data_IF_171504905980
#
_entry.id   IF_171504905980
#
_cell.length_a   1.000
_cell.length_b   1.000
_cell.length_c   1.000
_cell.angle_alpha   90.00
_cell.angle_beta   90.00
_cell.angle_gamma   90.00
#
_symmetry.space_group_name_H-M   'P 1'
#
loop_
_entity.id
_entity.type
_entity.pdbx_description
1 polymer ?
#
# COMPACT_ATOMS: atom_id res chain seq x y z
N UNK A 1 24.85 -16.42 30.27
CA UNK A 1 24.28 -17.63 30.05
C UNK A 1 23.04 -17.43 29.01
N UNK A 2 23.23 -18.05 27.97
CA UNK A 2 22.16 -18.07 26.72
C UNK A 2 20.99 -18.74 27.07
N UNK A 3 19.96 -17.59 27.43
CA UNK A 3 18.19 -18.26 28.12
C UNK A 3 17.77 -18.09 26.68
N UNK A 4 17.46 -19.39 26.33
CA UNK A 4 16.01 -19.71 25.22
C UNK A 4 14.60 -19.75 26.15
N UNK A 5 13.89 -19.26 26.05
CA UNK A 5 12.47 -19.13 26.87
C UNK A 5 12.00 -19.95 25.53
N UNK A 6 11.41 -21.01 26.27
CA UNK A 6 10.32 -22.02 25.42
C UNK A 6 8.87 -21.25 25.22
N UNK A 7 8.35 -21.21 23.58
CA UNK A 7 6.91 -20.46 23.98
C UNK A 7 5.78 -21.56 24.47
N UNK A 8 5.35 -20.60 25.64
CA UNK A 8 3.86 -21.56 25.88
C UNK A 8 3.16 -21.69 25.13
N UNK A 9 3.33 -22.81 24.48
CA UNK A 9 1.55 -23.49 24.00
C UNK A 9 1.91 -24.82 22.81
N UNK A 10 1.25 -26.00 22.99
CA UNK A 10 1.31 -27.09 22.18
C UNK A 10 2.19 -28.26 22.90
N UNK A 11 1.07 -28.95 23.93
CA UNK A 11 1.06 -30.15 24.22
C UNK A 11 1.67 -31.51 23.10
N UNK A 12 2.97 -31.43 22.94
CA UNK A 12 3.36 -31.94 22.14
C UNK A 12 4.66 -33.08 23.13
N UNK A 13 4.27 -34.70 23.40
CA UNK A 13 5.29 -35.43 24.09
C UNK A 13 6.61 -35.39 23.30
N UNK A 14 7.61 -33.89 23.61
CA UNK A 14 8.97 -33.85 23.40
C UNK A 14 9.59 -34.99 24.16
N UNK A 15 10.90 -35.25 23.16
CA UNK A 15 12.10 -35.98 23.62
C UNK A 15 12.54 -36.06 24.79
N UNK A 16 12.72 -36.59 26.02
CA UNK A 16 13.68 -36.22 27.55
C UNK A 16 14.46 -35.72 26.75
N UNK A 17 15.81 -35.81 26.13
CA UNK A 17 16.96 -35.18 25.69
C UNK A 17 16.64 -34.06 24.53
N UNK A 18 15.69 -33.59 24.38
CA UNK A 18 14.95 -32.14 23.97
C UNK A 18 16.39 -30.70 24.04
N UNK A 19 16.10 -30.59 25.39
CA UNK A 19 16.65 -29.62 26.25
C UNK A 19 18.49 -29.92 26.00
N UNK A 20 18.69 -30.61 26.26
CA UNK A 20 19.39 -31.29 26.39
C UNK A 20 21.05 -31.10 24.68
N UNK A 21 19.78 -31.54 23.85
CA UNK A 21 20.42 -31.51 22.69
C UNK A 21 20.78 -29.91 21.88
N UNK A 22 19.40 -29.15 22.77
CA UNK A 22 19.79 -27.56 22.25
C UNK A 22 20.64 -27.05 23.13
N UNK A 23 20.96 -27.22 24.06
CA UNK A 23 22.77 -26.92 24.56
C UNK A 23 23.49 -27.33 24.28
N UNK A 24 23.56 -28.38 23.37
CA UNK A 24 24.70 -28.93 22.28
C UNK A 24 25.52 -28.62 21.41
N UNK A 25 23.91 -28.71 20.48
CA UNK A 25 24.07 -27.08 19.66
C UNK A 25 24.32 -25.82 19.56
N UNK A 26 23.86 -25.12 21.02
CA UNK A 26 24.37 -23.88 21.16
C UNK A 26 25.57 -23.72 21.05
N UNK A 27 25.92 -24.90 22.03
CA UNK A 27 27.60 -25.13 22.61
C UNK A 27 28.62 -25.01 21.52
N UNK A 28 28.36 -26.20 20.62
CA UNK A 28 29.16 -26.63 19.61
C UNK A 28 29.13 -25.88 18.20
N UNK A 29 27.86 -25.07 18.22
CA UNK A 29 27.42 -24.87 16.90
C UNK A 29 27.76 -25.66 15.62
N UNK A 30 27.06 -26.70 15.78
CA UNK A 30 26.47 -28.11 15.34
C UNK A 30 25.73 -28.65 15.04
N UNK A 31 24.79 -28.09 14.51
CA UNK A 31 23.52 -29.47 14.47
C UNK A 31 23.58 -30.78 13.52
N UNK A 32 24.03 -32.29 13.81
CA UNK A 32 24.10 -33.02 13.28
C UNK A 32 24.06 -34.20 13.75
N UNK A 33 22.94 -35.47 13.52
CA UNK A 33 23.02 -36.26 13.69
C UNK A 33 23.83 -37.51 14.30
N UNK A 34 24.70 -37.14 13.33
CA UNK A 34 26.38 -38.10 14.39
C UNK A 34 26.70 -37.24 15.24
N UNK A 35 26.25 -35.75 16.05
CA UNK A 35 27.30 -35.52 16.65
C UNK A 35 26.55 -35.74 18.07
N UNK A 36 25.12 -35.77 17.95
CA UNK A 36 23.85 -35.69 18.76
C UNK A 36 24.00 -36.95 19.43
N UNK A 37 24.20 -38.30 18.47
CA UNK A 37 24.16 -39.94 18.67
C UNK A 37 25.52 -39.71 19.47
N UNK A 38 26.96 -39.03 19.18
CA UNK A 38 28.21 -39.28 19.83
C UNK A 38 27.92 -38.93 21.29
N UNK A 39 27.24 -38.03 21.56
CA UNK A 39 27.46 -36.77 22.56
C UNK A 39 26.02 -37.11 23.74
N UNK A 40 25.32 -37.06 23.01
CA UNK A 40 23.91 -37.76 24.07
C UNK A 40 23.89 -39.25 24.12
N UNK A 41 24.60 -40.21 23.28
CA UNK A 41 24.96 -41.35 23.41
C UNK A 41 23.62 -42.02 23.15
N UNK A 42 23.20 -41.85 22.09
CA UNK A 42 21.42 -42.24 21.25
C UNK A 42 21.83 -43.01 20.21
N UNK A 43 20.86 -43.34 20.03
CA UNK A 43 20.92 -44.27 18.56
C UNK A 43 20.62 -43.20 17.60
N UNK A 44 21.18 -43.94 16.59
CA UNK A 44 20.86 -42.97 15.28
C UNK A 44 19.36 -42.86 15.03
N UNK A 45 18.63 -43.92 14.78
CA UNK A 45 16.95 -43.33 14.58
C UNK A 45 16.19 -42.12 15.67
N UNK A 46 16.97 -42.33 17.14
CA UNK A 46 16.81 -41.19 17.76
C UNK A 46 17.55 -39.99 17.49
N UNK A 47 18.24 -40.28 17.69
CA UNK A 47 19.03 -38.70 16.94
C UNK A 47 18.42 -37.95 15.92
N UNK A 48 18.20 -38.63 14.54
CA UNK A 48 17.50 -38.25 13.56
C UNK A 48 15.98 -37.11 14.09
N UNK A 49 15.13 -38.06 15.35
CA UNK A 49 14.15 -37.64 15.49
C UNK A 49 14.25 -36.45 16.64
N UNK A 50 15.26 -36.81 16.91
CA UNK A 50 15.55 -35.17 17.86
C UNK A 50 15.55 -33.91 17.11
N UNK A 51 16.43 -34.20 15.78
CA UNK A 51 17.09 -33.02 14.97
C UNK A 51 15.50 -32.74 14.43
N UNK A 52 14.46 -33.45 13.71
CA UNK A 52 13.30 -33.34 13.41
C UNK A 52 12.47 -32.46 14.57
N UNK A 53 12.49 -32.45 15.45
CA UNK A 53 12.07 -31.99 16.55
C UNK A 53 12.64 -30.87 16.71
N UNK A 54 13.63 -30.66 16.61
CA UNK A 54 14.26 -28.92 17.03
C UNK A 54 14.19 -28.55 15.74
N UNK A 55 13.73 -28.51 14.58
CA UNK A 55 13.61 -28.35 13.54
C UNK A 55 11.92 -27.26 13.75
N UNK A 56 11.14 -28.68 13.99
CA UNK A 56 9.62 -28.15 13.93
C UNK A 56 9.47 -27.05 14.94
N UNK A 57 10.35 -27.22 16.06
CA UNK A 57 10.46 -26.09 17.04
C UNK A 57 10.88 -24.64 16.73
N UNK A 58 11.94 -24.91 15.51
CA UNK A 58 12.27 -23.72 15.02
C UNK A 58 13.62 -23.43 15.49
N UNK A 59 14.41 -24.18 15.74
CA UNK A 59 15.94 -24.00 16.23
C UNK A 59 17.02 -24.08 15.77
N UNK A 60 16.88 -25.23 14.35
CA UNK A 60 17.26 -25.15 13.35
C UNK A 60 16.32 -25.29 12.15
N UNK A 61 17.20 -24.92 11.06
CA UNK A 61 16.58 -25.04 9.47
C UNK A 61 16.48 -26.23 8.96
N UNK A 62 16.11 -26.52 7.71
CA UNK A 62 15.58 -27.54 6.76
C UNK A 62 16.94 -28.34 6.79
N UNK A 63 16.68 -29.74 6.53
CA UNK A 63 18.15 -30.72 6.22
C UNK A 63 18.05 -30.13 4.35
N UNK A 64 19.73 -29.60 4.28
CA UNK A 64 20.19 -29.44 3.35
C UNK A 64 21.21 -30.56 3.32
N UNK A 65 21.12 -31.82 2.45
CA UNK A 65 21.96 -32.46 1.92
C UNK A 65 22.54 -33.31 3.38
N UNK A 66 24.30 -33.76 3.34
CA UNK A 66 25.01 -34.47 3.88
C UNK A 66 25.71 -33.46 5.46
N UNK A 67 25.09 -31.90 4.81
CA UNK A 67 26.24 -31.29 5.81
C UNK A 67 25.03 -30.97 7.05
N UNK A 68 25.69 -30.22 8.31
CA UNK A 68 24.84 -29.94 9.48
C UNK A 68 24.02 -29.26 9.07
N UNK A 69 22.53 -28.84 10.02
CA UNK A 69 21.43 -28.18 9.68
C UNK A 69 21.63 -26.72 10.31
N UNK A 70 21.27 -26.07 9.76
CA UNK A 70 21.87 -23.93 10.08
C UNK A 70 21.44 -23.83 11.40
N UNK A 71 21.81 -23.51 12.23
CA UNK A 71 21.48 -22.86 13.81
C UNK A 71 20.90 -21.53 13.80
N UNK A 72 19.35 -21.82 14.29
CA UNK A 72 18.52 -20.56 14.20
C UNK A 72 18.14 -19.39 15.52
N UNK A 73 19.19 -20.14 16.60
CA UNK A 73 18.96 -19.46 17.62
C UNK A 73 20.35 -18.66 18.26
N UNK A 74 20.49 -18.13 19.21
CA UNK A 74 21.85 -17.70 19.83
C UNK A 74 22.36 -19.13 19.96
N UNK A 75 23.84 -19.08 19.15
CA UNK A 75 24.57 -20.37 19.50
C UNK A 75 26.07 -19.77 19.66
N UNK A 76 27.42 -20.90 19.88
CA UNK A 76 28.53 -19.96 19.55
C UNK A 76 29.38 -20.58 18.39
N UNK A 77 30.33 -20.14 17.61
CA UNK A 77 30.94 -20.50 16.61
C UNK A 77 31.78 -21.68 16.76
N UNK A 78 32.99 -22.26 16.32
CA UNK A 78 33.79 -22.73 16.34
C UNK A 78 35.26 -22.19 17.04
N UNK A 79 34.74 -20.82 17.10
CA UNK A 79 35.97 -19.82 17.67
C UNK A 79 35.68 -19.46 19.05
N UNK A 80 34.07 -20.02 19.37
CA UNK A 80 33.82 -19.67 20.77
C UNK A 80 33.37 -18.28 20.83
N UNK A 81 33.26 -17.79 19.78
CA UNK A 81 32.03 -16.39 19.61
C UNK A 81 30.82 -16.73 19.74
N UNK A 82 29.76 -15.57 20.51
CA UNK A 82 28.59 -15.65 20.20
C UNK A 82 27.80 -15.22 18.91
N UNK A 83 27.33 -16.14 18.18
CA UNK A 83 26.41 -15.79 16.96
C UNK A 83 24.74 -15.31 17.21
N UNK A 84 24.42 -14.46 16.64
CA UNK A 84 22.99 -14.37 16.78
C UNK A 84 22.79 -14.36 15.29
N UNK A 85 21.85 -15.11 14.90
CA UNK A 85 21.41 -15.85 13.32
C UNK A 85 20.58 -14.50 13.06
N UNK A 86 20.70 -13.51 12.49
CA UNK A 86 19.73 -12.67 11.70
C UNK A 86 18.43 -13.46 10.68
N UNK A 87 17.45 -13.06 11.99
CA UNK A 87 16.31 -13.87 11.09
C UNK A 87 15.59 -13.23 9.73
N UNK A 88 16.37 -14.05 8.68
CA UNK A 88 15.91 -13.72 7.13
C UNK A 88 14.65 -13.68 7.04
N UNK A 89 13.76 -12.64 6.39
CA UNK A 89 12.28 -12.53 6.70
C UNK A 89 11.93 -14.24 6.11
N UNK A 90 11.49 -15.04 6.18
CA UNK A 90 11.05 -16.14 5.47
C UNK A 90 10.15 -15.69 4.73
N UNK A 91 9.37 -15.48 3.40
CA UNK A 91 8.75 -15.06 2.87
C UNK A 91 7.42 -15.81 3.41
N UNK A 92 6.53 -15.45 4.08
CA UNK A 92 5.66 -16.04 4.30
C UNK A 92 4.16 -16.38 3.19
N UNK A 93 4.77 -17.50 2.71
CA UNK A 93 3.58 -17.94 2.15
C UNK A 93 2.06 -18.18 2.58
N UNK A 94 1.74 -16.93 2.53
CA UNK A 94 0.39 -16.71 2.50
C UNK A 94 -0.53 -17.53 1.13
N UNK A 95 -0.63 -18.28 2.23
CA UNK A 95 -1.92 -19.08 1.30
C UNK A 95 -3.33 -18.33 1.48
N UNK A 96 -3.55 -17.41 0.90
CA UNK A 96 -4.61 -16.40 0.88
C UNK A 96 -6.28 -17.31 0.08
N UNK A 97 -6.38 -17.80 1.13
CA UNK A 97 -7.64 -18.16 0.61
C UNK A 97 -8.81 -16.95 0.56
N UNK A 98 -8.20 -15.61 -0.05
CA UNK A 98 -9.19 -15.07 -0.36
C UNK A 98 -10.43 -15.08 -1.50
N UNK A 99 -11.53 -15.34 -1.09
CA UNK A 99 -12.72 -15.30 -2.25
C UNK A 99 -12.86 -13.54 -2.41
N UNK A 100 -11.83 -12.91 -3.44
CA UNK A 100 -12.62 -11.44 -3.50
C UNK A 100 -13.79 -11.52 -3.65
N UNK A 101 -13.82 -10.29 -3.20
CA UNK A 101 -15.42 -9.72 -3.38
C UNK A 101 -15.89 -9.41 -4.43
N UNK A 102 -16.45 -10.52 -4.87
CA UNK A 102 -16.93 -10.76 -6.51
C UNK A 102 -17.72 -9.20 -6.75
N UNK A 103 -17.38 -8.57 -8.07
CA UNK A 103 -17.43 -6.83 -8.06
C UNK A 103 -19.08 -7.44 -8.83
N UNK A 104 -20.07 -6.58 -8.28
CA UNK A 104 -21.21 -6.75 -9.45
C UNK A 104 -21.57 -5.73 -10.58
N UNK A 105 -22.26 -5.91 -11.20
CA UNK A 105 -22.23 -4.99 -12.29
C UNK A 105 -23.65 -3.66 -11.90
N UNK A 106 -22.83 -2.46 -11.26
CA UNK A 106 -23.69 -1.46 -11.28
C UNK A 106 -24.46 -0.46 -12.26
N UNK A 107 -25.64 0.14 -11.87
CA UNK A 107 -26.56 1.41 -12.56
C UNK A 107 -25.32 2.07 -13.12
N UNK A 108 -24.35 2.58 -12.40
CA UNK A 108 -23.10 3.38 -12.77
C UNK A 108 -21.89 2.65 -13.95
N UNK A 109 -22.49 1.81 -14.18
CA UNK A 109 -21.41 0.81 -15.15
C UNK A 109 -21.65 1.79 -16.63
N UNK A 110 -20.95 2.49 -17.09
CA UNK A 110 -20.95 2.49 -18.79
C UNK A 110 -20.83 1.46 -19.71
N UNK A 111 -21.52 1.39 -20.70
CA UNK A 111 -21.34 0.30 -21.19
C UNK A 111 -20.33 0.18 -22.48
N UNK A 112 -19.62 1.20 -22.70
CA UNK A 112 -18.54 1.45 -23.28
C UNK A 112 -17.65 2.84 -22.12
N UNK A 113 -16.64 2.49 -22.05
CA UNK A 113 -16.03 3.25 -20.55
C UNK A 113 -15.00 4.06 -21.34
N UNK A 114 -15.48 4.74 -22.42
CA UNK A 114 -14.94 5.92 -23.43
C UNK A 114 -14.07 6.67 -22.46
N UNK A 115 -12.84 7.24 -22.00
CA UNK A 115 -12.61 8.46 -20.86
C UNK A 115 -12.61 7.84 -19.67
N UNK A 116 -11.46 7.86 -19.13
CA UNK A 116 -11.45 7.62 -17.49
C UNK A 116 -11.58 9.15 -16.71
N UNK A 117 -12.93 9.05 -16.45
CA UNK A 117 -13.32 9.93 -15.55
C UNK A 117 -13.89 9.76 -13.74
N UNK A 118 -13.49 10.97 -13.39
CA UNK A 118 -14.04 10.68 -12.14
C UNK A 118 -14.99 11.92 -11.85
N UNK A 119 -15.90 11.65 -10.85
CA UNK A 119 -17.27 12.65 -10.43
C UNK A 119 -16.51 13.47 -9.43
N UNK A 120 -16.62 14.87 -9.70
CA UNK A 120 -16.20 16.04 -8.69
C UNK A 120 -17.56 16.34 -7.55
N UNK A 121 -18.66 16.88 -8.54
CA UNK A 121 -19.39 17.17 -7.58
C UNK A 121 -20.39 18.17 -9.05
N UNK A 122 -21.19 19.17 -8.73
CA UNK A 122 -21.86 20.00 -9.42
C UNK A 122 -21.79 21.51 -9.47
N UNK A 123 -21.96 22.31 -10.67
CA UNK A 123 -21.86 23.44 -10.94
C UNK A 123 -23.03 24.60 -10.31
N UNK A 124 -23.25 25.67 -10.26
CA UNK A 124 -23.60 26.90 -9.97
C UNK A 124 -25.16 26.38 -10.20
N UNK A 125 -25.16 26.25 -11.99
CA UNK A 125 -26.29 25.56 -12.35
C UNK A 125 -26.98 24.11 -11.86
N UNK A 126 -26.53 23.39 -10.86
CA UNK A 126 -26.67 22.04 -10.79
C UNK A 126 -26.27 21.11 -11.81
N UNK A 127 -25.50 21.43 -12.60
CA UNK A 127 -24.89 20.65 -13.58
C UNK A 127 -23.69 19.69 -13.02
N UNK A 128 -23.85 18.50 -13.42
CA UNK A 128 -22.51 17.57 -12.84
C UNK A 128 -21.32 17.90 -13.73
N UNK A 129 -20.40 17.99 -12.44
CA UNK A 129 -18.53 18.15 -13.02
C UNK A 129 -17.99 16.81 -12.76
N UNK A 130 -17.63 16.31 -13.92
CA UNK A 130 -16.30 15.28 -13.67
C UNK A 130 -15.10 15.90 -14.10
N UNK A 131 -14.42 15.56 -14.08
CA UNK A 131 -12.77 15.60 -14.44
C UNK A 131 -12.20 13.98 -16.00
N UNK A 132 -11.91 14.28 -16.63
CA UNK A 132 -11.45 13.30 -17.76
C UNK A 132 -9.76 13.43 -17.41
N UNK A 133 -9.45 12.27 -16.35
CA UNK A 133 -7.89 11.96 -15.93
C UNK A 133 -6.92 11.37 -17.08
N UNK A 134 -7.79 10.56 -17.89
CA UNK A 134 -6.78 10.11 -19.53
C UNK A 134 -6.16 11.53 -20.19
N UNK A 135 -7.29 12.66 -19.76
CA UNK A 135 -6.64 14.18 -20.41
C UNK A 135 -5.89 14.76 -19.49
N UNK A 136 -6.18 14.85 -18.37
CA UNK A 136 -5.36 15.65 -17.16
C UNK A 136 -4.21 14.69 -16.27
N UNK A 137 -4.38 13.56 -16.95
CA UNK A 137 -3.36 12.24 -15.92
C UNK A 137 -3.32 12.49 -14.44
N UNK A 138 -3.79 13.76 -13.86
CA UNK A 138 -3.58 13.92 -12.37
C UNK A 138 -4.55 14.67 -11.44
N UNK A 139 -5.07 14.88 -10.76
CA UNK A 139 -5.91 15.63 -10.08
C UNK A 139 -4.97 16.17 -8.27
N UNK A 140 -4.71 17.25 -8.04
CA UNK A 140 -4.19 17.67 -6.94
C UNK A 140 -5.22 19.14 -6.40
N UNK A 141 -5.54 18.43 -5.28
CA UNK A 141 -6.70 18.23 -4.05
C UNK A 141 -5.77 18.95 -3.10
N UNK A 142 -6.27 20.14 -2.94
CA UNK A 142 -5.72 21.09 -1.48
C UNK A 142 -7.28 21.63 -0.91
N UNK A 143 -7.06 21.29 0.41
CA UNK A 143 -8.23 21.81 1.50
C UNK A 143 -7.42 20.80 2.88
N UNK A 144 -8.05 22.10 3.81
CA UNK A 144 -7.89 20.99 5.36
C UNK A 144 -9.48 20.56 5.80
N UNK A 145 -8.72 19.78 7.12
CA UNK A 145 -9.52 19.15 7.54
C UNK A 145 -10.80 20.08 7.96
N UNK A 146 -11.28 21.04 7.88
CA UNK A 146 -12.21 21.37 8.07
C UNK A 146 -13.16 21.90 6.94
N UNK A 147 -12.53 21.05 5.93
CA UNK A 147 -13.96 20.95 4.10
C UNK A 147 -14.18 20.05 3.72
N UNK A 148 -14.41 19.57 2.78
CA UNK A 148 -15.31 18.59 2.45
C UNK A 148 -14.20 17.83 1.58
N UNK A 149 -13.00 17.53 1.66
CA UNK A 149 -11.68 16.98 1.12
C UNK A 149 -12.00 15.67 1.33
N UNK A 150 -12.06 15.17 2.51
CA UNK A 150 -12.28 13.95 2.63
C UNK A 150 -13.50 13.25 2.47
N UNK A 151 -14.65 14.03 1.84
CA UNK A 151 -16.18 13.71 1.45
C UNK A 151 -16.14 13.53 0.02
N UNK A 152 -14.95 13.97 -0.35
CA UNK A 152 -14.99 14.21 -1.85
C UNK A 152 -13.85 13.10 -2.03
N UNK A 153 -12.67 12.51 -1.81
CA UNK A 153 -12.06 11.31 -1.94
C UNK A 153 -12.99 10.59 -1.82
N UNK A 154 -13.75 9.98 -0.97
CA UNK A 154 -14.34 9.12 -0.53
C UNK A 154 -16.12 8.87 -1.78
N UNK A 155 -16.28 9.65 -2.11
CA UNK A 155 -17.23 10.09 -3.46
C UNK A 155 -16.32 9.33 -4.60
N UNK A 156 -14.92 10.09 -5.08
CA UNK A 156 -14.36 9.54 -6.35
C UNK A 156 -14.03 7.75 -5.68
N UNK A 157 -13.88 7.37 -5.10
CA UNK A 157 -13.07 6.32 -4.37
C UNK A 157 -14.20 5.36 -4.77
N UNK A 158 -15.94 5.35 -4.35
CA UNK A 158 -17.16 4.94 -4.05
C UNK A 158 -17.91 4.51 -5.75
N UNK A 159 -17.66 6.00 -6.64
CA UNK A 159 -18.29 6.23 -7.88
C UNK A 159 -17.30 5.34 -8.54
N UNK A 160 -15.96 5.79 -8.88
CA UNK A 160 -15.47 5.08 -9.36
C UNK A 160 -15.40 3.46 -9.30
N UNK A 161 -15.35 2.65 -8.58
CA UNK A 161 -15.77 1.64 -8.24
C UNK A 161 -17.24 0.95 -8.32
N UNK A 162 -18.34 2.03 -8.51
CA UNK A 162 -19.33 1.32 -9.28
C UNK A 162 -19.17 1.43 -10.57
N UNK A 163 -18.57 2.69 -10.79
CA UNK A 163 -18.33 2.85 -12.76
C UNK A 163 -17.56 1.52 -13.42
N UNK A 164 -16.43 1.74 -13.01
CA UNK A 164 -14.87 0.53 -13.97
C UNK A 164 -15.25 -0.91 -12.72
N UNK A 165 -15.45 -1.86 -13.45
CA UNK A 165 -14.59 -3.18 -13.14
C UNK A 165 -13.40 -3.62 -12.80
N UNK A 166 -13.27 -4.52 -11.67
CA UNK A 166 -11.80 -4.35 -11.90
C UNK A 166 -10.77 -4.99 -12.32
N UNK A 167 -10.79 -5.35 -13.84
CA UNK A 167 -10.31 -5.48 -15.04
C UNK A 167 -10.23 -4.04 -16.04
N UNK A 168 -10.57 -2.88 -15.61
CA UNK A 168 -10.88 -2.13 -16.08
C UNK A 168 -9.72 -0.97 -15.34
N UNK A 169 -10.05 -1.18 -14.10
CA UNK A 169 -9.43 -0.11 -12.64
C UNK A 169 -9.32 -0.68 -11.76
N UNK A 170 -7.81 -0.68 -11.24
CA UNK A 170 -7.05 -1.16 -10.30
C UNK A 170 -6.56 0.28 -9.12
N UNK A 171 -6.81 0.02 -8.13
CA UNK A 171 -6.41 0.85 -6.84
C UNK A 171 -5.68 0.70 -6.28
N UNK A 172 -4.75 1.90 -5.62
CA UNK A 172 -3.87 2.26 -4.91
C UNK A 172 -4.08 2.89 -3.89
N UNK A 173 -3.93 2.86 -2.60
CA UNK A 173 -4.95 3.48 -1.62
C UNK A 173 -4.48 3.78 -0.81
N UNK A 174 -3.81 5.25 -0.23
CA UNK A 174 -2.70 5.54 0.68
C UNK A 174 -3.91 6.62 1.35
N UNK A 175 -3.47 6.20 3.06
CA UNK A 175 -4.19 6.94 3.28
C UNK A 175 -3.68 7.92 4.89
N UNK A 176 -3.05 8.36 4.28
CA UNK A 176 -1.97 9.67 5.08
C UNK A 176 -2.67 9.91 6.95
N UNK A 177 -4.00 9.90 6.65
CA UNK A 177 -4.19 10.39 8.43
C UNK A 177 -5.81 9.30 8.44
N UNK A 178 -5.77 8.02 8.98
CA UNK A 178 -5.42 7.37 9.60
C UNK A 178 -7.71 7.12 9.90
N UNK A 179 -8.29 6.67 8.58
CA UNK A 179 -9.62 6.59 8.91
C UNK A 179 -10.30 7.27 8.83
N UNK A 180 -9.76 8.53 7.48
CA UNK A 180 -10.32 9.40 7.02
C UNK A 180 -11.35 8.45 5.68
N UNK A 181 -10.48 7.85 4.94
CA UNK A 181 -10.59 6.85 3.55
C UNK A 181 -11.17 5.49 4.19
N UNK A 182 -12.96 5.35 3.51
CA UNK A 182 -13.30 4.35 3.51
C UNK A 182 -13.18 3.49 2.24
N UNK A 183 -12.91 2.43 2.42
CA UNK A 183 -12.63 1.35 1.63
C UNK A 183 -13.43 -0.21 2.07
N UNK A 184 -14.02 -0.71 1.43
CA UNK A 184 -14.46 -2.26 1.91
C UNK A 184 -13.12 -3.11 2.09
N UNK A 185 -12.86 -3.92 3.10
CA UNK A 185 -11.29 -4.57 2.64
C UNK A 185 -11.99 -5.74 2.03
N UNK A 186 -10.24 -6.21 1.11
CA UNK A 186 -10.31 -7.33 -0.30
C UNK A 186 -11.44 -6.26 -1.14
N UNK A 187 -11.94 -5.36 -1.11
CA UNK A 187 -12.28 -4.85 -2.78
C UNK A 187 -11.79 -5.38 -3.73
N UNK A 188 -12.33 -6.06 -4.87
CA UNK A 188 -11.01 -6.94 -5.82
C UNK A 188 -10.88 -5.56 -6.67
N UNK A 189 -11.25 -4.54 -6.77
CA UNK A 189 -10.29 -3.79 -7.28
C UNK A 189 -8.60 -3.12 -6.90
N UNK A 190 -8.71 -3.26 -5.47
CA UNK A 190 -7.25 -3.09 -4.43
C UNK A 190 -5.96 -4.30 -5.03
N UNK A 191 -5.04 -3.33 -5.47
CA UNK A 191 -4.01 -3.98 -5.43
C UNK A 191 -3.19 -4.41 -3.99
N UNK A 192 -3.33 -4.04 -3.22
CA UNK A 192 -2.74 -3.76 -1.96
C UNK A 192 -4.17 -3.33 -0.97
N UNK A 193 -4.12 -4.10 0.20
CA UNK A 193 -4.55 -3.43 1.64
C UNK A 193 -4.35 -1.63 1.44
N UNK A 194 -5.72 -1.42 2.05
CA UNK A 194 -5.27 0.07 2.65
C UNK A 194 -4.21 0.61 2.96
N UNK A 195 -3.20 1.25 2.19
CA UNK A 195 -1.90 1.63 3.10
C UNK A 195 -2.39 2.92 4.07
N UNK A 196 -1.80 2.75 5.11
CA UNK A 196 -1.71 3.16 5.94
C UNK A 196 -0.17 4.20 6.97
N UNK A 197 1.12 2.97 6.42
CA UNK A 197 1.98 3.15 7.25
C UNK A 197 3.19 3.74 6.19
N UNK A 198 3.63 5.16 6.16
CA UNK A 198 4.38 5.68 5.27
C UNK A 198 5.30 4.84 4.74
N UNK A 199 6.00 3.84 5.31
CA UNK A 199 6.99 3.25 4.81
C UNK A 199 6.19 2.43 3.54
N UNK A 200 5.16 1.56 3.71
CA UNK A 200 4.35 0.54 2.78
C UNK A 200 3.90 1.63 1.41
N UNK A 201 3.48 2.99 2.15
CA UNK A 201 3.73 4.20 0.60
C UNK A 201 4.72 4.03 -0.42
N UNK A 202 6.18 4.03 -0.01
CA UNK A 202 7.31 3.81 -0.56
C UNK A 202 7.31 2.68 -1.39
N UNK A 203 6.84 1.41 -1.00
CA UNK A 203 7.04 0.13 -1.48
C UNK A 203 5.92 -0.18 -3.10
N UNK A 204 4.85 0.51 -2.33
CA UNK A 204 3.94 1.01 -3.12
C UNK A 204 3.76 1.71 -4.84
N UNK A 205 4.88 2.58 -4.12
CA UNK A 205 5.31 4.06 -5.36
C UNK A 205 6.14 3.05 -6.30
N UNK A 206 7.43 2.50 -5.56
CA UNK A 206 8.41 1.61 -6.85
C UNK A 206 7.65 0.72 -7.03
N UNK A 207 6.36 0.02 -6.84
CA UNK A 207 6.10 -1.10 -7.26
C UNK A 207 5.32 -0.29 -8.40
N UNK A 208 4.82 0.89 -8.61
CA UNK A 208 4.32 1.33 -9.59
C UNK A 208 5.12 2.16 -10.71
N UNK A 209 6.33 2.58 -10.10
CA UNK A 209 7.46 2.60 -11.54
C UNK A 209 8.21 1.51 -11.71
N UNK A 210 8.49 0.37 -11.61
CA UNK A 210 8.82 -0.68 -11.96
C UNK A 210 7.39 -1.78 -12.83
N UNK A 211 6.47 -1.49 -12.26
CA UNK A 211 4.81 -1.82 -13.28
C UNK A 211 4.51 -1.20 -14.31
N UNK A 212 5.04 0.30 -14.11
CA UNK A 212 5.03 1.06 -15.69
C UNK A 212 5.80 0.51 -16.73
N UNK A 213 7.66 0.63 -16.01
CA UNK A 213 8.74 0.20 -17.14
C UNK A 213 8.65 -1.14 -17.33
N UNK A 214 7.55 -2.54 -16.71
CA UNK A 214 7.24 -3.98 -17.26
C UNK A 214 6.18 -3.46 -18.59
N UNK A 215 5.13 -2.82 -18.50
CA UNK A 215 4.25 -2.16 -19.22
C UNK A 215 4.75 -1.32 -20.54
N UNK A 216 6.03 -0.58 -20.71
CA UNK A 216 6.47 -0.18 -21.62
C UNK A 216 7.35 -1.15 -22.85
N UNK A 217 7.69 -2.38 -21.97
CA UNK A 217 8.30 -3.65 -22.55
C UNK A 217 7.17 -4.61 -23.03
N UNK A 218 6.41 -4.04 -22.88
CA UNK A 218 5.33 -5.48 -23.42
C UNK A 218 4.90 -4.78 -25.10
N UNK A 219 4.51 -5.71 -25.82
CA UNK A 219 4.11 -5.30 -27.29
C UNK A 219 2.37 -5.02 -26.52
N UNK A 220 1.92 -3.73 -27.28
CA UNK A 220 0.65 -3.20 -26.97
C UNK A 220 -0.54 -4.48 -27.82
N UNK A 221 -0.36 -5.25 -27.27
CA UNK A 221 -1.04 -6.52 -27.67
C UNK A 221 -2.88 -7.13 -27.01
N UNK A 222 -2.37 -6.67 -25.51
CA UNK A 222 -4.02 -6.85 -24.39
C UNK A 222 -3.73 -5.46 -23.66
N UNK A 223 -5.58 -4.94 -23.55
CA UNK A 223 -5.67 -4.35 -22.64
C UNK A 223 -4.75 -4.03 -21.35
N UNK A 224 -4.12 -3.07 -20.80
CA UNK A 224 -4.26 -3.20 -19.33
C UNK A 224 -5.07 -2.52 -18.10
N UNK A 225 -5.81 -3.11 -16.92
CA UNK A 225 -6.32 -2.53 -15.89
C UNK A 225 -5.59 -1.14 -16.20
N UNK A 226 -6.50 0.05 -16.21
CA UNK A 226 -5.71 1.53 -15.55
C UNK A 226 -5.76 1.24 -13.62
N UNK A 227 -4.66 1.93 -13.61
CA UNK A 227 -4.22 1.62 -12.52
C UNK A 227 -4.32 3.60 -11.48
N UNK A 228 -5.14 3.60 -10.70
CA UNK A 228 -5.67 5.12 -9.69
C UNK A 228 -4.89 4.60 -8.18
N UNK A 229 -4.10 5.72 -8.27
CA UNK A 229 -3.58 5.84 -6.82
C UNK A 229 -3.91 6.98 -6.33
N UNK A 230 -4.76 7.03 -5.48
CA UNK A 230 -5.46 7.37 -4.20
C UNK A 230 -4.08 8.02 -2.90
N UNK A 231 -3.83 9.16 -2.81
CA UNK A 231 -3.37 9.76 -1.60
C UNK A 231 -4.06 10.69 -0.96
N UNK A 232 -4.48 10.07 0.35
CA UNK A 232 -4.90 11.07 1.31
C UNK A 232 -3.78 12.11 1.94
N UNK A 233 -3.96 12.96 1.96
CA UNK A 233 -2.81 13.67 3.37
C UNK A 233 -1.45 13.55 2.71
N UNK A 234 -0.78 13.92 0.68
CA UNK A 234 0.59 13.54 0.76
C UNK A 234 2.06 14.43 2.12
N UNK A 235 1.50 15.76 2.75
CA UNK A 235 2.23 16.19 3.86
C UNK A 235 2.43 14.81 4.84
N UNK A 236 1.34 13.91 5.16
CA UNK A 236 1.61 13.13 6.21
C UNK A 236 2.66 12.11 5.54
N UNK A 237 2.73 11.17 4.41
CA UNK A 237 3.58 10.46 3.91
C UNK A 237 5.21 10.94 3.62
N UNK A 238 5.09 12.76 2.93
CA UNK A 238 6.61 13.28 2.45
C UNK A 238 7.17 13.29 4.00
N UNK A 239 6.55 13.42 5.36
CA UNK A 239 7.63 13.91 6.18
C UNK A 239 8.20 12.19 6.67
N UNK A 240 8.21 11.24 6.55
CA UNK A 240 8.99 10.01 6.21
C UNK A 240 10.12 10.06 5.74
N UNK A 241 9.80 9.92 4.17
CA UNK A 241 11.19 10.82 3.19
C UNK A 241 10.91 10.92 1.87
N UNK A 242 10.87 12.49 2.47
CA UNK A 242 10.38 13.41 1.31
C UNK A 242 10.97 13.00 0.09
N UNK A 243 12.63 13.08 -0.15
CA UNK A 243 13.01 12.89 -1.79
C UNK A 243 12.73 11.70 -2.45
N UNK A 244 12.34 10.53 -1.75
CA UNK A 244 11.97 9.68 -2.73
C UNK A 244 10.31 8.74 -2.69
N UNK A 245 9.93 9.71 -1.74
CA UNK A 245 8.33 9.63 -2.53
C UNK A 245 8.02 10.64 -3.58
N UNK A 246 9.07 12.13 -3.12
CA UNK A 246 8.52 13.04 -4.75
C UNK A 246 8.76 12.74 -5.76
N UNK A 247 10.54 11.80 -5.73
CA UNK A 247 10.83 11.62 -7.07
C UNK A 247 9.95 10.10 -7.54
N UNK A 248 9.59 9.42 -6.65
CA UNK A 248 8.71 8.08 -7.53
C UNK A 248 7.31 9.32 -7.81
N UNK A 249 6.74 9.23 -7.04
CA UNK A 249 5.53 10.36 -7.17
C UNK A 249 5.95 10.91 -8.94
N UNK A 250 6.73 11.95 -8.94
CA UNK A 250 7.51 12.58 -10.11
C UNK A 250 7.21 11.55 -11.80
N UNK A 251 8.39 10.57 -11.00
CA UNK A 251 8.44 9.58 -12.34
C UNK A 251 7.02 9.22 -12.61
N UNK A 252 6.48 8.50 -11.94
CA UNK A 252 4.64 8.23 -12.25
C UNK A 252 4.45 9.11 -13.04
N UNK A 253 4.00 10.70 -12.70
CA UNK A 253 3.21 11.37 -13.35
C UNK A 253 3.78 11.54 -14.58
N UNK A 254 5.24 11.73 -15.10
CA UNK A 254 5.20 11.92 -16.65
C UNK A 254 4.88 10.49 -17.33
N UNK A 255 5.70 9.24 -16.69
CA UNK A 255 5.41 8.34 -17.53
C UNK A 255 4.59 7.71 -17.22
N UNK A 256 3.95 7.33 -16.48
CA UNK A 256 2.50 6.55 -16.22
C UNK A 256 1.05 6.89 -16.94
N UNK A 257 0.95 7.75 -17.50
CA UNK A 257 0.09 8.58 -17.76
C UNK A 257 -0.51 7.50 -19.27
N UNK A 258 0.42 7.09 -20.40
CA UNK A 258 0.99 6.46 -21.59
C UNK A 258 0.44 5.28 -20.97
N UNK A 259 0.51 4.62 -19.77
CA UNK A 259 0.72 3.14 -19.46
C UNK A 259 -0.72 2.71 -18.47
N UNK A 260 -1.40 4.09 -18.64
CA UNK A 260 -2.72 3.80 -17.35
C UNK A 260 -2.35 4.16 -16.44
N UNK A 261 -1.33 4.67 -15.95
CA UNK A 261 -1.37 5.53 -14.59
C UNK A 261 -2.02 6.71 -14.36
N UNK A 262 -2.72 7.07 -13.01
CA UNK A 262 -3.22 8.01 -13.09
C UNK A 262 -2.91 8.57 -11.31
N UNK A 263 -3.20 9.93 -10.73
CA UNK A 263 -2.84 9.98 -9.65
C UNK A 263 -3.91 10.94 -8.94
N UNK A 264 -4.68 11.21 -7.80
CA UNK A 264 -5.41 11.58 -6.77
C UNK A 264 -4.64 11.89 -5.28
N UNK A 265 -4.37 13.26 -5.52
CA UNK A 265 -3.73 13.55 -4.35
C UNK A 265 -4.02 14.63 -3.67
N UNK A 266 -4.40 14.54 -2.34
CA UNK A 266 -4.64 16.03 -1.67
C UNK A 266 -3.97 15.73 -0.44
N UNK A 267 -3.64 17.25 -0.10
CA UNK A 267 -2.80 17.59 1.32
C UNK A 267 -3.68 19.23 1.40
N UNK A 268 -3.19 19.15 2.72
CA UNK A 268 -3.70 20.69 3.44
C UNK A 268 -3.46 21.80 2.55
N UNK A 269 -2.10 21.58 2.43
CA UNK A 269 -1.38 22.77 1.67
C UNK A 269 0.00 22.13 1.19
N UNK A 270 -0.06 23.01 0.20
CA UNK A 270 1.37 22.14 -1.34
C UNK A 270 2.51 23.47 -0.85
N UNK A 271 3.10 23.23 -0.23
CA UNK A 271 4.52 23.75 0.20
C UNK A 271 5.46 24.06 -1.29
N UNK A 272 5.84 25.10 -1.63
CA UNK A 272 6.39 24.99 -3.06
C UNK A 272 8.21 24.43 -2.71
N UNK A 273 8.53 23.96 -1.80
CA UNK A 273 9.93 23.37 -1.65
C UNK A 273 9.88 22.61 -1.42
N UNK A 274 8.94 21.41 -0.96
CA UNK A 274 9.09 19.75 -0.87
C UNK A 274 8.07 19.42 -1.89
N UNK A 275 7.12 19.80 -2.20
CA UNK A 275 5.92 19.28 -3.27
C UNK A 275 6.16 19.99 -5.03
N UNK A 276 7.24 20.80 -5.22
CA UNK A 276 7.78 21.73 -6.78
C UNK A 276 7.42 20.41 -7.39
N UNK A 277 7.97 19.41 -7.37
CA UNK A 277 7.84 18.42 -8.66
C UNK A 277 5.98 18.25 -8.69
N UNK A 278 6.25 17.61 -8.04
CA UNK A 278 3.93 17.76 -8.27
C UNK A 278 3.28 18.54 -8.18
N UNK A 279 3.84 19.48 -8.11
CA UNK A 279 2.64 20.95 -8.24
C UNK A 279 3.02 21.74 -9.84
N UNK A 280 4.00 21.38 -10.33
CA UNK A 280 4.24 21.22 -11.54
C UNK A 280 4.07 20.68 -12.36
N UNK A 281 3.95 19.32 -12.03
CA UNK A 281 3.19 18.15 -13.09
C UNK A 281 1.66 17.86 -12.37
N UNK A 282 0.76 19.08 -12.01
CA UNK A 282 -0.33 19.07 -11.83
C UNK A 282 -1.44 19.77 -12.93
N UNK A 283 -1.80 19.36 -14.02
CA UNK A 283 -2.65 19.91 -14.92
C UNK A 283 -3.90 20.36 -14.56
N UNK A 284 -4.84 19.34 -13.15
CA UNK A 284 -5.80 19.88 -12.47
C UNK A 284 -5.42 20.01 -11.06
N UNK A 285 -6.14 20.88 -10.90
CA UNK A 285 -5.98 21.15 -9.75
C UNK A 285 -7.33 21.88 -9.28
N UNK A 286 -7.88 21.35 -7.57
CA UNK A 286 -9.08 21.80 -7.06
C UNK A 286 -8.40 22.39 -5.73
N UNK A 287 -8.84 22.93 -5.69
CA UNK A 287 -8.77 24.31 -4.07
C UNK A 287 -10.20 24.96 -3.29
N UNK A 288 -10.28 23.99 -2.13
CA UNK A 288 -11.55 24.23 -1.21
C UNK A 288 -10.64 25.64 -0.43
N UNK A 289 -11.43 25.83 0.47
CA UNK A 289 -11.33 27.69 1.10
C UNK A 289 -10.19 26.78 1.57
N UNK A 290 -9.08 27.84 1.21
CA UNK A 290 -7.81 27.84 2.45
C UNK A 290 -8.08 28.92 3.82
N UNK A 291 -7.39 28.13 4.80
CA UNK A 291 -7.20 28.54 6.20
C UNK A 291 -6.96 30.23 6.03
N UNK A 292 -5.95 30.67 5.22
CA UNK A 292 -5.24 32.24 4.96
C UNK A 292 -4.83 32.37 3.99
N UNK A 293 -4.46 33.79 3.54
CA UNK A 293 -3.86 34.29 2.82
C UNK A 293 -2.51 33.44 1.99
N UNK A 294 -1.82 33.24 3.02
CA UNK A 294 -0.57 32.51 2.49
C UNK A 294 -0.70 31.19 1.65
N UNK A 295 -1.40 30.30 2.26
CA UNK A 295 -2.01 29.10 1.80
C UNK A 295 -2.58 29.33 0.59
N UNK A 296 -3.68 30.09 0.11
CA UNK A 296 -4.10 30.90 -0.47
C UNK A 296 -3.33 31.13 -1.95
N UNK A 297 -2.46 31.93 -1.72
CA UNK A 297 -1.59 32.35 -2.79
C UNK A 297 -0.03 31.20 -3.35
N UNK A 298 0.04 30.03 -2.49
CA UNK A 298 0.68 29.21 -2.34
C UNK A 298 0.26 27.97 -3.73
N UNK A 299 -1.28 27.46 -2.71
CA UNK A 299 -1.83 26.89 -4.14
C UNK A 299 -2.18 27.26 -5.04
N UNK A 300 -1.78 28.19 -6.03
CA UNK A 300 -2.12 28.83 -7.07
C UNK A 300 -3.15 29.51 -7.49
N UNK A 301 -4.45 29.32 -6.82
CA UNK A 301 -5.68 29.49 -6.71
C UNK A 301 -6.18 30.54 -5.54
N UNK A 302 -5.72 32.41 -5.79
CA UNK A 302 -5.50 32.57 -4.47
C UNK A 302 -7.27 33.12 -4.15
N UNK A 303 -7.96 33.02 -5.14
CA UNK A 303 -9.49 33.73 -5.09
C UNK A 303 -10.15 32.86 -4.40
N UNK A 304 -9.93 31.32 -4.00
CA UNK A 304 -10.62 30.49 -3.57
C UNK A 304 -10.52 30.91 -1.84
N UNK A 305 -9.72 31.40 -1.20
CA UNK A 305 -10.63 32.36 0.22
C UNK A 305 -11.32 32.70 -0.05
N UNK A 306 -12.10 33.56 -0.86
CA UNK A 306 -13.09 33.92 -1.00
C UNK A 306 -14.52 33.04 -1.00
N UNK A 307 -14.26 31.94 -0.75
CA UNK A 307 -15.12 31.02 -0.81
C UNK A 307 -15.84 31.11 0.58
N UNK A 308 -16.98 30.65 -0.07
CA UNK A 308 -18.40 30.98 1.40
C UNK A 308 -18.99 29.75 2.28
N UNK A 309 -18.35 28.43 1.80
CA UNK A 309 -18.82 27.20 2.49
C UNK A 309 -17.82 26.38 2.53
N UNK A 310 -17.30 25.62 3.25
CA UNK A 310 -16.43 23.93 3.11
C UNK A 310 -16.24 23.12 2.17
N UNK A 311 -17.70 22.98 1.84
CA UNK A 311 -18.19 22.50 0.68
C UNK A 311 -18.00 23.00 -0.84
N UNK A 312 -17.98 23.74 -0.66
CA UNK A 312 -17.30 24.39 -2.49
C UNK A 312 -15.48 24.52 -2.79
N UNK A 313 -15.31 24.22 -3.68
CA UNK A 313 -13.90 24.51 -4.35
C UNK A 313 -14.11 25.34 -5.82
N UNK A 314 -12.90 25.61 -5.99
CA UNK A 314 -12.35 25.96 -7.45
C UNK A 314 -11.47 24.81 -8.07
N UNK A 315 -11.92 24.45 -9.33
CA UNK A 315 -11.23 23.08 -9.96
C UNK A 315 -10.48 24.13 -11.04
N UNK A 316 -9.16 24.04 -11.11
CA UNK A 316 -8.57 24.76 -12.62
C UNK A 316 -8.45 23.83 -13.19
N UNK A 317 -8.16 23.90 -14.43
CA UNK A 317 -7.58 22.99 -15.06
C UNK A 317 -6.78 23.96 -16.16
N UNK A 318 -6.03 22.79 -16.85
CA UNK A 318 -4.79 23.44 -17.74
C UNK A 318 -5.26 24.27 -19.15
N UNK A 319 -6.55 23.42 -19.44
CA UNK A 319 -7.43 23.84 -21.11
C UNK A 319 -8.49 24.21 -20.86
N UNK A 320 -9.21 24.25 -19.89
CA UNK A 320 -10.60 24.78 -19.79
C UNK A 320 -10.53 25.18 -18.35
N UNK A 321 -9.86 26.16 -17.57
CA UNK A 321 -9.88 26.99 -16.81
C UNK A 321 -10.12 27.23 -15.82
N UNK A 322 -10.74 27.69 -15.12
CA UNK A 322 -11.43 27.90 -13.35
C UNK A 322 -12.90 27.56 -13.64
N UNK A 323 -13.64 26.56 -12.77
CA UNK A 323 -15.25 26.91 -12.45
C UNK A 323 -15.16 26.27 -11.10
N UNK A 324 -15.75 27.36 -10.24
CA UNK A 324 -16.72 26.40 -9.10
C UNK A 324 -17.38 25.43 -9.05
N UNK A 325 -17.40 24.90 -7.80
CA UNK A 325 -17.91 23.66 -7.90
C UNK A 325 -18.39 23.29 -5.99
N UNK A 326 -19.55 22.64 -6.01
CA UNK A 326 -19.87 21.89 -5.09
C UNK A 326 -19.67 20.83 -4.26
N UNK A 327 -18.94 19.72 -3.23
CA UNK A 327 -19.00 18.95 -3.46
C UNK A 327 -20.47 18.07 -2.52
N UNK A 328 -21.08 17.20 -3.28
CA UNK A 328 -22.72 16.69 -2.87
C UNK A 328 -21.63 15.60 -1.60
N UNK A 329 -22.42 15.00 -0.90
CA UNK A 329 -22.29 14.10 0.18
C UNK A 329 -23.01 12.57 -0.31
N UNK A 330 -22.14 11.81 -0.78
CA UNK A 330 -22.58 10.36 -1.20
C UNK A 330 -22.16 9.92 0.01
N UNK A 331 -23.30 8.50 0.51
CA UNK A 331 -23.11 7.42 1.55
C UNK A 331 -22.36 6.25 0.87
N UNK A 332 -20.71 6.39 1.08
CA UNK A 332 -20.12 5.32 0.70
C UNK A 332 -20.68 4.22 0.92
N UNK A 333 -20.67 3.72 2.65
CA UNK A 333 -21.36 2.30 3.03
C UNK A 333 -22.45 1.84 1.76
N UNK A 334 -23.54 2.37 1.79
CA UNK A 334 -24.59 2.27 0.94
C UNK A 334 -24.39 1.75 -0.43
N UNK A 335 -23.55 2.72 -1.10
CA UNK A 335 -22.94 1.66 -2.53
C UNK A 335 -22.00 0.85 -2.58
N UNK A 336 -20.98 0.62 -1.60
CA UNK A 336 -20.20 -0.59 -1.36
C UNK A 336 -21.63 -1.42 -1.14
N UNK A 337 -22.21 -1.62 -0.24
CA UNK A 337 -23.27 -2.99 -0.43
C UNK A 337 -23.69 -3.29 -1.49
N UNK A 338 -24.23 -2.28 -2.04
CA UNK A 338 -25.20 -2.16 -3.63
C UNK A 338 -23.78 -3.34 -4.65
N UNK A 339 -22.50 -2.99 -4.59
CA UNK A 339 -21.00 -3.61 -5.43
C UNK A 339 -20.73 -4.87 -4.69
N UNK A 340 -20.54 -4.88 -3.71
CA UNK A 340 -20.05 -6.10 -2.80
C UNK A 340 -20.70 -6.93 -2.06
N UNK A 341 -21.72 -6.76 -1.39
CA UNK A 341 -22.94 -7.70 -1.20
C UNK A 341 -23.61 -8.01 -1.88
#
# INVERSE_FOLDING_TARGET
MLTYKPSQEATIERDVMFDEAVKLIQETGVASASLIQRRLKLGYARSARLLDELEQSGIIGEVNGAKPRDILIPHKNREGQTIIPKKEPSPVKIEFEETLASWKKTKHADNVSENFKIELGIDENKKEVDLNLEKYGNLLIIGSQFTSTVDLLNNILTTSMAKYSPNELKLIVIDGVKGDLIVPNQASHLLTPMIVEAEKSVSALKWCVNEIERRMKLDNLNPQAKVLILINSLNQILNFSPSEIEDNIYRIMVQGRKYGFYFIISTDYANPRTAKSIIANSPAKLVFKPTDKKIARESGIPEAIELSSPDEAILETMYEGKRKLTINKVDPKKIYREIFE
#
